data_IF_893342572238
#
_entry.id   IF_893342572238
#
_cell.length_a   1.000
_cell.length_b   1.000
_cell.length_c   1.000
_cell.angle_alpha   90.00
_cell.angle_beta   90.00
_cell.angle_gamma   90.00
#
_symmetry.space_group_name_H-M   'P 1'
#
loop_
_entity.id
_entity.type
_entity.pdbx_description
1 polymer ?
#
# COMPACT_ATOMS: atom_id res chain seq x y z
N UNK A 1 -14.83 36.86 -69.61
CA UNK A 1 -16.21 37.02 -67.82
C UNK A 1 -15.60 35.91 -67.17
N UNK A 2 -14.81 36.88 -66.11
CA UNK A 2 -14.09 36.25 -65.17
C UNK A 2 -14.73 35.54 -64.12
N UNK A 3 -15.06 35.16 -62.97
CA UNK A 3 -15.86 34.78 -61.80
C UNK A 3 -15.03 34.88 -60.59
N UNK A 4 -14.87 36.13 -60.01
CA UNK A 4 -14.36 35.80 -58.85
C UNK A 4 -15.53 34.54 -57.72
N UNK A 5 -14.97 33.58 -57.49
CA UNK A 5 -14.97 33.28 -56.25
C UNK A 5 -14.70 33.43 -55.13
N UNK A 6 -15.69 34.23 -53.89
CA UNK A 6 -15.09 34.59 -52.59
C UNK A 6 -15.57 33.23 -51.95
N UNK A 7 -14.05 33.25 -50.85
CA UNK A 7 -13.80 32.03 -50.19
C UNK A 7 -14.51 32.69 -48.86
N UNK A 8 -15.95 32.38 -48.54
CA UNK A 8 -15.92 32.97 -46.85
C UNK A 8 -15.58 32.53 -45.83
N UNK A 9 -14.59 32.70 -45.10
CA UNK A 9 -13.83 31.81 -44.00
C UNK A 9 -15.01 32.20 -42.86
N UNK A 10 -15.47 31.23 -42.50
CA UNK A 10 -15.99 30.97 -41.41
C UNK A 10 -15.43 31.02 -40.10
N UNK A 11 -15.60 31.91 -39.33
CA UNK A 11 -15.26 32.11 -37.65
C UNK A 11 -15.37 30.67 -36.97
N UNK A 12 -14.72 29.89 -36.85
CA UNK A 12 -14.79 28.71 -35.90
C UNK A 12 -15.40 29.29 -34.80
N UNK A 13 -16.63 28.42 -34.44
CA UNK A 13 -17.45 28.68 -33.15
C UNK A 13 -16.73 27.89 -32.31
N UNK A 14 -15.56 29.07 -31.20
CA UNK A 14 -15.31 28.59 -29.65
C UNK A 14 -16.68 28.30 -28.89
N UNK A 15 -16.76 26.28 -28.81
CA UNK A 15 -17.85 26.36 -27.66
C UNK A 15 -17.34 27.14 -26.67
N UNK A 16 -18.09 27.91 -26.16
CA UNK A 16 -18.02 28.26 -24.47
C UNK A 16 -18.50 27.23 -23.73
N UNK A 17 -17.44 27.31 -22.62
CA UNK A 17 -17.61 26.43 -21.94
C UNK A 17 -19.22 26.09 -21.05
N UNK A 18 -19.57 25.09 -20.78
CA UNK A 18 -21.01 25.07 -20.12
C UNK A 18 -20.97 25.33 -18.93
N UNK A 19 -21.32 25.85 -17.89
CA UNK A 19 -21.40 26.08 -16.67
C UNK A 19 -21.13 24.86 -15.91
N UNK A 20 -20.03 24.62 -15.03
CA UNK A 20 -19.91 23.05 -14.90
C UNK A 20 -18.77 22.45 -15.05
N UNK A 21 -18.13 22.64 -16.52
CA UNK A 21 -17.35 21.83 -16.78
C UNK A 21 -15.97 22.80 -17.56
N UNK A 22 -15.60 23.30 -16.25
CA UNK A 22 -14.19 24.12 -16.42
C UNK A 22 -13.26 23.11 -16.65
N UNK A 23 -12.40 23.54 -17.79
CA UNK A 23 -11.35 22.54 -18.26
C UNK A 23 -10.03 23.41 -17.64
N UNK A 24 -9.46 22.32 -16.77
CA UNK A 24 -8.18 22.56 -16.56
C UNK A 24 -6.62 22.28 -16.96
N UNK A 25 -6.73 20.87 -17.73
CA UNK A 25 -5.71 20.99 -18.83
C UNK A 25 -6.49 19.94 -19.64
N UNK A 26 -5.16 20.04 -20.96
CA UNK A 26 -5.73 19.31 -22.39
C UNK A 26 -4.15 18.29 -22.81
N UNK A 27 -4.81 17.00 -22.94
CA UNK A 27 -3.85 16.35 -23.61
C UNK A 27 -4.59 15.97 -25.03
N UNK A 28 -3.42 16.06 -25.93
CA UNK A 28 -4.23 16.05 -27.38
C UNK A 28 -5.55 16.23 -27.86
N UNK A 29 -6.08 17.38 -27.51
CA UNK A 29 -7.27 17.78 -27.46
C UNK A 29 -8.70 16.73 -26.96
N UNK A 30 -8.64 16.35 -25.95
CA UNK A 30 -8.77 15.54 -24.92
C UNK A 30 -8.84 16.73 -23.68
N UNK A 31 -10.01 16.86 -22.66
CA UNK A 31 -9.95 18.03 -22.03
C UNK A 31 -10.12 16.96 -20.59
N UNK A 32 -9.79 17.67 -19.50
CA UNK A 32 -9.32 17.33 -18.34
C UNK A 32 -10.13 18.27 -17.16
N UNK A 33 -11.25 17.96 -17.24
CA UNK A 33 -11.93 18.72 -16.01
C UNK A 33 -12.04 19.07 -14.67
N UNK A 34 -12.22 20.18 -14.34
CA UNK A 34 -11.89 20.70 -12.54
C UNK A 34 -12.84 19.99 -11.89
N UNK A 35 -13.73 19.34 -12.06
CA UNK A 35 -14.51 18.02 -11.35
C UNK A 35 -14.01 17.28 -10.61
N UNK A 36 -12.59 16.34 -12.03
CA UNK A 36 -12.30 15.26 -11.86
C UNK A 36 -11.10 15.70 -10.55
N UNK A 37 -10.63 17.06 -10.75
CA UNK A 37 -8.89 17.14 -10.17
C UNK A 37 -9.73 17.43 -8.37
N UNK A 38 -10.82 18.17 -8.41
CA UNK A 38 -11.78 18.44 -7.24
C UNK A 38 -12.24 17.03 -6.23
N UNK A 39 -12.93 15.94 -7.39
CA UNK A 39 -13.37 14.94 -6.56
C UNK A 39 -12.27 14.14 -6.09
N UNK A 40 -10.97 14.18 -6.45
CA UNK A 40 -9.66 13.48 -6.02
C UNK A 40 -9.26 14.16 -4.67
N UNK A 41 -9.55 15.79 -4.74
CA UNK A 41 -8.87 16.10 -3.71
C UNK A 41 -9.42 16.19 -2.20
N UNK A 42 -10.88 16.17 -2.74
CA UNK A 42 -11.84 15.96 -1.78
C UNK A 42 -11.53 14.75 -1.16
N UNK A 43 -11.87 13.37 -2.15
CA UNK A 43 -11.60 12.21 -1.33
C UNK A 43 -10.12 11.75 -0.62
N UNK A 44 -8.96 12.35 -1.23
CA UNK A 44 -7.58 12.57 -0.20
C UNK A 44 -7.53 13.16 1.00
N UNK A 45 -8.32 14.70 0.80
CA UNK A 45 -8.27 15.39 2.26
C UNK A 45 -9.61 14.68 2.85
N UNK A 46 -10.33 14.22 2.82
CA UNK A 46 -11.60 13.73 3.66
C UNK A 46 -11.18 12.68 5.08
N UNK A 47 -10.10 12.16 4.61
CA UNK A 47 -9.22 10.98 5.87
C UNK A 47 -8.70 11.77 6.81
N UNK A 48 -8.76 13.02 7.32
CA UNK A 48 -8.41 13.66 8.18
C UNK A 48 -7.24 14.76 8.21
N UNK A 49 -6.55 15.56 7.15
CA UNK A 49 -6.10 16.46 6.80
C UNK A 49 -6.65 17.97 7.35
N UNK A 50 -5.82 18.47 8.47
CA UNK A 50 -6.09 20.13 8.86
C UNK A 50 -6.45 20.92 7.51
N UNK A 51 -7.27 21.65 7.78
CA UNK A 51 -7.30 22.94 7.03
C UNK A 51 -6.41 23.05 6.17
N UNK A 52 -5.99 23.00 4.81
CA UNK A 52 -4.71 23.14 4.39
C UNK A 52 -4.93 24.85 3.83
N UNK A 53 -3.84 25.69 4.09
CA UNK A 53 -3.87 26.78 3.50
C UNK A 53 -4.23 26.78 1.84
N UNK A 54 -4.59 28.01 1.50
CA UNK A 54 -5.06 28.20 0.02
C UNK A 54 -4.11 27.57 -0.99
N UNK A 55 -2.72 28.03 -0.59
CA UNK A 55 -1.66 27.91 -1.49
C UNK A 55 -1.08 26.28 -1.26
N UNK A 56 -1.40 25.49 -0.02
CA UNK A 56 -1.19 24.36 0.24
C UNK A 56 -2.25 23.20 -1.05
N UNK A 57 -3.50 24.19 -0.67
CA UNK A 57 -4.58 23.30 -1.30
C UNK A 57 -4.64 23.64 -3.12
N UNK A 58 -4.12 24.81 -3.38
CA UNK A 58 -3.89 24.68 -4.88
C UNK A 58 -2.52 23.55 -5.29
N UNK A 59 -1.40 23.93 -4.55
CA UNK A 59 -0.19 23.04 -4.79
C UNK A 59 -0.93 21.76 -5.17
N UNK A 60 -1.77 20.95 -3.95
CA UNK A 60 -1.75 19.79 -3.88
C UNK A 60 -3.19 19.45 -5.24
N UNK A 61 -3.87 20.51 -5.45
CA UNK A 61 -4.94 20.51 -6.99
C UNK A 61 -4.15 20.45 -8.31
N UNK A 62 -2.71 21.20 -8.56
CA UNK A 62 -1.91 21.03 -9.26
C UNK A 62 -1.23 19.76 -9.33
N UNK A 63 -1.04 19.24 -8.52
CA UNK A 63 -0.10 17.93 -8.48
C UNK A 63 -1.08 17.08 -8.84
N UNK A 64 -2.73 16.66 -8.95
CA UNK A 64 -3.34 15.65 -8.80
C UNK A 64 -3.75 15.97 -10.55
N UNK A 65 -3.86 17.05 -10.96
CA UNK A 65 -3.89 17.87 -12.11
C UNK A 65 -2.66 16.77 -12.91
N UNK A 66 -1.72 17.09 -12.79
CA UNK A 66 -0.21 16.59 -13.32
C UNK A 66 0.00 14.84 -13.25
N UNK A 67 -1.12 14.67 -12.13
CA UNK A 67 -1.08 12.89 -12.29
C UNK A 67 -1.92 12.40 -13.20
N UNK A 68 -3.10 13.31 -13.28
CA UNK A 68 -4.05 13.14 -14.75
C UNK A 68 -4.05 13.61 -15.99
N UNK A 69 -3.00 14.09 -15.94
CA UNK A 69 -2.44 14.58 -16.97
C UNK A 69 -1.23 13.77 -17.70
N UNK A 70 -0.68 12.55 -16.94
CA UNK A 70 0.53 11.87 -16.96
C UNK A 70 -0.73 10.29 -17.77
N UNK A 71 -1.94 10.01 -16.34
CA UNK A 71 -2.72 9.13 -16.78
C UNK A 71 -3.42 9.51 -18.30
N UNK A 72 -3.70 10.34 -18.78
CA UNK A 72 -4.75 10.40 -20.20
C UNK A 72 -3.71 9.89 -21.55
N UNK A 73 -2.03 10.55 -21.10
CA UNK A 73 -1.26 10.14 -21.91
C UNK A 73 -0.57 8.96 -21.46
N UNK A 74 -0.48 7.66 -21.00
CA UNK A 74 -0.73 6.84 -20.68
C UNK A 74 -1.83 6.01 -21.52
N UNK A 75 -2.98 6.59 -21.11
CA UNK A 75 -4.16 5.72 -22.06
C UNK A 75 -4.31 5.89 -22.97
N UNK A 76 -3.86 7.25 -23.58
CA UNK A 76 -4.15 7.72 -25.29
C UNK A 76 -3.19 6.67 -25.73
N UNK A 77 -1.60 6.70 -24.88
CA UNK A 77 -0.47 5.96 -26.23
C UNK A 77 -0.72 4.18 -26.24
N UNK A 78 -1.75 3.78 -25.11
CA UNK A 78 -2.09 2.42 -25.10
C UNK A 78 -3.20 2.22 -26.21
N UNK A 79 -3.81 3.28 -26.36
CA UNK A 79 -5.01 3.23 -27.52
C UNK A 79 -4.64 2.89 -28.63
N UNK A 80 -3.20 3.94 -28.71
CA UNK A 80 -2.11 3.94 -30.43
C UNK A 80 -1.68 2.12 -30.20
N UNK A 81 -1.56 1.25 -28.94
CA UNK A 81 -0.69 0.47 -29.48
C UNK A 81 -1.67 -1.08 -29.18
N UNK A 82 -3.32 -0.63 -29.45
CA UNK A 82 -4.20 -1.53 -28.92
C UNK A 82 -4.22 -2.45 -28.05
N UNK A 83 -3.98 -1.42 -26.85
CA UNK A 83 -4.05 -2.63 -25.07
C UNK A 83 -5.49 -1.92 -24.90
N UNK A 84 -6.18 -2.76 -24.53
CA UNK A 84 -7.24 -2.42 -23.84
C UNK A 84 -7.50 -3.46 -22.36
N UNK A 85 -9.01 -3.27 -21.52
CA UNK A 85 -9.06 -3.84 -20.63
C UNK A 85 -10.59 -4.34 -21.47
N UNK A 86 -10.20 -6.09 -20.98
CA UNK A 86 -12.08 -6.15 -21.03
C UNK A 86 -13.02 -6.72 -19.84
N UNK A 87 -14.50 -6.26 -20.39
CA UNK A 87 -15.41 -6.16 -19.26
C UNK A 87 -14.66 -7.03 -18.22
N UNK A 88 -14.84 -8.63 -18.25
CA UNK A 88 -14.20 -9.31 -16.98
C UNK A 88 -13.21 -9.01 -16.48
N UNK A 89 -12.08 -8.27 -17.22
CA UNK A 89 -10.86 -7.52 -16.21
C UNK A 89 -11.72 -6.81 -15.06
N UNK A 90 -12.23 -6.36 -15.69
CA UNK A 90 -12.85 -5.17 -14.78
C UNK A 90 -13.98 -5.67 -13.47
N UNK A 91 -14.83 -6.33 -14.21
CA UNK A 91 -15.37 -7.20 -13.30
C UNK A 91 -14.78 -7.54 -11.94
N UNK A 92 -13.78 -8.19 -12.60
CA UNK A 92 -12.73 -8.89 -11.54
C UNK A 92 -12.15 -8.36 -10.59
N UNK A 93 -11.53 -7.00 -11.03
CA UNK A 93 -10.95 -5.70 -10.48
C UNK A 93 -11.92 -5.40 -9.36
N UNK A 94 -13.11 -4.75 -10.07
CA UNK A 94 -14.14 -4.34 -8.86
C UNK A 94 -14.75 -5.20 -7.66
N UNK A 95 -14.90 -6.85 -8.17
CA UNK A 95 -15.22 -7.65 -7.24
C UNK A 95 -14.16 -7.69 -6.13
N UNK A 96 -12.68 -7.59 -6.44
CA UNK A 96 -11.61 -7.57 -5.69
C UNK A 96 -11.49 -6.24 -4.76
N UNK A 97 -11.93 -4.92 -5.18
CA UNK A 97 -12.01 -4.16 -4.12
C UNK A 97 -13.54 -3.78 -3.42
N UNK A 98 -14.28 -4.52 -3.52
CA UNK A 98 -15.61 -4.62 -3.02
C UNK A 98 -15.10 -6.09 -1.98
N UNK A 99 -14.35 -6.91 -1.97
CA UNK A 99 -14.20 -8.21 -1.18
C UNK A 99 -14.80 -7.71 0.40
N UNK A 100 -13.67 -6.29 0.66
CA UNK A 100 -13.36 -6.48 2.37
C UNK A 100 -14.80 -5.83 2.52
N UNK A 101 -15.92 -5.52 2.04
CA UNK A 101 -16.79 -4.32 2.72
C UNK A 101 -18.10 -5.50 2.48
N UNK A 102 -19.24 -4.94 3.39
CA UNK A 102 -20.31 -5.27 2.81
C UNK A 102 -20.98 -3.93 1.56
N UNK A 103 -21.73 -4.61 1.35
CA UNK A 103 -23.06 -3.99 -0.34
C UNK A 103 -23.10 -2.56 0.58
N UNK A 104 -23.26 -2.02 1.44
CA UNK A 104 -23.65 -0.98 2.03
C UNK A 104 -22.81 0.19 2.36
N UNK A 105 -21.57 -0.54 2.98
CA UNK A 105 -20.22 0.43 3.32
C UNK A 105 -19.90 0.36 2.40
N UNK A 106 -19.88 -0.87 1.06
CA UNK A 106 -18.58 -0.36 -0.20
C UNK A 106 -19.82 1.04 -1.10
N UNK A 107 -21.15 1.28 -1.01
CA UNK A 107 -21.60 2.27 -1.65
C UNK A 107 -21.33 3.50 -0.55
N UNK A 108 -21.20 3.76 0.39
CA UNK A 108 -21.04 4.54 1.42
C UNK A 108 -19.86 4.84 0.74
N UNK A 109 -18.45 4.07 0.84
CA UNK A 109 -17.17 4.05 0.55
C UNK A 109 -17.12 5.11 -0.92
N UNK A 110 -18.21 4.67 -2.45
CA UNK A 110 -18.07 5.08 -2.87
C UNK A 110 -18.82 6.68 -3.11
N UNK A 111 -19.81 7.00 -2.37
CA UNK A 111 -20.41 8.51 -1.86
C UNK A 111 -19.49 8.83 -1.40
N UNK A 112 -18.79 9.22 -0.40
CA UNK A 112 -17.62 9.51 0.38
C UNK A 112 -16.63 10.21 -0.60
N UNK A 113 -16.55 9.21 -1.78
CA UNK A 113 -15.43 9.59 -2.61
C UNK A 113 -15.90 10.14 -3.76
N UNK A 114 -17.19 10.89 -4.08
CA UNK A 114 -18.01 11.19 -5.12
C UNK A 114 -17.73 10.33 -6.81
N UNK A 115 -18.08 9.23 -6.23
CA UNK A 115 -18.28 8.26 -7.14
C UNK A 115 -19.16 7.48 -7.27
N UNK A 116 -20.10 7.62 -8.42
CA UNK A 116 -20.82 5.89 -8.85
C UNK A 116 -20.47 4.90 -9.11
N UNK A 117 -21.33 4.07 -9.45
CA UNK A 117 -21.08 2.59 -10.09
C UNK A 117 -20.01 2.70 -11.62
N UNK A 118 -20.29 3.72 -12.58
CA UNK A 118 -19.96 3.73 -13.69
C UNK A 118 -18.33 4.12 -13.97
N UNK A 119 -18.48 5.46 -12.83
CA UNK A 119 -16.94 6.20 -12.92
C UNK A 119 -16.53 5.72 -12.05
N UNK A 120 -16.60 4.32 -11.20
CA UNK A 120 -15.19 3.37 -10.68
C UNK A 120 -14.67 2.07 -11.84
N UNK A 121 -15.92 1.65 -12.39
CA UNK A 121 -15.58 1.11 -13.86
C UNK A 121 -14.70 1.36 -14.80
N UNK A 122 -15.21 2.87 -15.04
CA UNK A 122 -13.79 3.93 -15.73
C UNK A 122 -12.61 3.66 -15.26
N UNK A 123 -12.49 4.47 -14.01
CA UNK A 123 -10.96 4.42 -13.12
C UNK A 123 -10.22 3.14 -13.31
N UNK A 124 -11.17 2.16 -12.63
CA UNK A 124 -10.87 0.20 -13.12
C UNK A 124 -10.05 0.22 -14.64
N UNK A 125 -10.92 0.65 -15.38
CA UNK A 125 -10.64 0.17 -16.63
C UNK A 125 -9.35 0.68 -17.00
N UNK A 126 -9.35 2.14 -16.73
CA UNK A 126 -7.88 3.42 -16.98
C UNK A 126 -6.88 2.48 -16.89
N UNK A 127 -6.81 2.02 -15.16
CA UNK A 127 -5.96 1.22 -14.26
C UNK A 127 -5.12 0.40 -14.74
N UNK A 128 -6.13 -0.54 -15.29
CA UNK A 128 -6.07 -1.92 -16.20
C UNK A 128 -4.99 -1.85 -17.54
N UNK A 129 -5.57 -0.47 -18.28
CA UNK A 129 -4.86 -0.19 -19.72
C UNK A 129 -3.46 0.18 -19.26
N UNK A 130 -3.42 1.23 -18.11
CA UNK A 130 -2.04 1.73 -17.87
C UNK A 130 -0.77 0.74 -17.43
N UNK A 131 -1.79 -0.16 -16.88
CA UNK A 131 -0.52 -1.43 -15.85
C UNK A 131 -0.10 -1.99 -17.28
N UNK A 132 -0.92 -2.71 -18.14
CA UNK A 132 -0.82 -3.52 -19.16
C UNK A 132 0.47 -3.16 -19.91
N UNK A 133 0.34 -1.33 -20.06
CA UNK A 133 1.27 -0.63 -20.61
C UNK A 133 2.30 -1.05 -19.98
N UNK A 134 2.46 -0.41 -19.04
CA UNK A 134 3.40 -0.96 -18.38
C UNK A 134 3.96 -1.53 -18.07
N UNK A 135 3.49 -3.28 -17.75
CA UNK A 135 3.71 -4.28 -18.12
C UNK A 135 4.34 -4.31 -19.72
N UNK A 136 3.80 -4.43 -20.44
CA UNK A 136 4.35 -4.37 -21.34
C UNK A 136 5.77 -3.65 -21.85
N UNK A 137 5.88 -2.48 -22.00
CA UNK A 137 6.87 -1.96 -22.45
C UNK A 137 7.98 -1.61 -21.36
N UNK A 138 7.97 -1.67 -20.30
CA UNK A 138 9.50 -1.53 -19.05
C UNK A 138 9.16 -2.91 -18.49
N UNK A 139 7.99 -3.70 -17.72
CA UNK A 139 8.60 -4.29 -16.79
C UNK A 139 8.77 -5.79 -17.16
N UNK A 140 8.27 -6.20 -18.39
CA UNK A 140 8.78 -7.22 -19.28
C UNK A 140 10.20 -7.25 -19.88
N UNK A 141 10.46 -5.49 -19.79
CA UNK A 141 12.08 -5.91 -19.95
C UNK A 141 13.04 -5.92 -18.75
N UNK A 142 12.81 -5.63 -17.60
CA UNK A 142 13.85 -5.45 -16.73
C UNK A 142 14.34 -6.94 -16.19
N UNK A 143 15.69 -6.68 -16.12
CA UNK A 143 16.15 -7.76 -15.80
C UNK A 143 17.32 -7.09 -14.78
N UNK A 144 17.63 -8.22 -13.73
CA UNK A 144 18.66 -7.60 -12.63
C UNK A 144 20.41 -8.57 -12.85
N UNK A 145 21.24 -8.40 -13.19
CA UNK A 145 22.14 -9.21 -13.39
C UNK A 145 22.82 -9.37 -11.78
N UNK A 146 23.61 -11.34 -11.98
CA UNK A 146 24.08 -11.43 -10.69
C UNK A 146 25.50 -10.27 -10.14
N UNK A 147 25.95 -9.38 -11.47
CA UNK A 147 27.12 -8.92 -11.42
C UNK A 147 26.55 -7.34 -10.48
N UNK A 148 25.19 -6.90 -10.87
CA UNK A 148 24.76 -5.70 -10.17
C UNK A 148 24.03 -5.94 -8.61
N UNK A 149 23.95 -7.35 -8.85
CA UNK A 149 23.80 -8.05 -7.23
C UNK A 149 24.80 -7.72 -6.27
N UNK A 150 25.90 -8.35 -6.80
CA UNK A 150 27.48 -8.33 -6.10
C UNK A 150 27.74 -6.92 -5.96
N UNK A 151 27.70 -6.01 -7.18
CA UNK A 151 28.33 -4.62 -6.72
C UNK A 151 27.21 -3.82 -5.75
N UNK A 152 25.92 -3.80 -5.84
CA UNK A 152 24.77 -3.21 -4.55
C UNK A 152 25.37 -4.09 -3.63
N UNK A 153 25.79 -5.37 -3.16
CA UNK A 153 25.59 -6.23 -1.99
C UNK A 153 27.15 -5.19 -1.60
N UNK A 154 28.39 -5.13 -2.30
CA UNK A 154 29.40 -4.59 -1.81
C UNK A 154 29.33 -3.12 -1.62
N UNK A 155 28.75 -2.43 -2.17
CA UNK A 155 28.61 -0.62 -1.63
C UNK A 155 27.41 -0.66 -0.18
N UNK A 156 26.81 -1.32 -0.06
CA UNK A 156 25.74 -1.45 1.27
C UNK A 156 25.98 -2.81 2.17
N UNK A 157 27.59 -3.35 2.03
CA UNK A 157 27.60 -4.31 3.19
C UNK A 157 27.33 -3.96 4.33
N UNK A 158 27.14 -2.94 5.11
CA UNK A 158 26.99 -2.74 6.24
C UNK A 158 25.18 -2.90 6.70
N UNK A 159 24.54 -3.09 5.37
CA UNK A 159 23.25 -2.70 5.82
C UNK A 159 22.62 -4.41 6.09
N UNK A 160 23.71 -5.43 5.76
CA UNK A 160 23.65 -6.63 5.40
C UNK A 160 24.13 -7.31 6.77
N UNK A 161 24.65 -6.59 7.83
CA UNK A 161 25.57 -6.70 9.28
C UNK A 161 24.29 -6.71 10.15
N UNK A 162 24.09 -7.70 10.84
CA UNK A 162 22.96 -8.16 12.33
C UNK A 162 24.16 -8.06 13.12
N UNK A 163 23.87 -6.88 13.92
CA UNK A 163 24.75 -6.79 15.03
C UNK A 163 24.44 -7.57 15.81
N UNK A 164 23.17 -8.28 16.65
CA UNK A 164 22.66 -9.24 17.70
C UNK A 164 22.00 -10.24 16.59
N UNK A 165 21.94 -11.73 17.50
CA UNK A 165 20.96 -12.84 17.29
C UNK A 165 19.08 -11.73 17.50
N UNK A 166 18.82 -12.12 16.90
CA UNK A 166 17.25 -11.51 16.90
C UNK A 166 15.97 -13.05 16.69
N UNK A 167 15.36 -12.90 17.29
CA UNK A 167 14.37 -14.03 17.49
C UNK A 167 12.93 -13.84 17.35
N UNK A 168 12.51 -14.44 16.02
CA UNK A 168 10.91 -13.78 15.72
C UNK A 168 9.82 -14.98 16.74
N UNK A 169 9.17 -14.13 17.13
CA UNK A 169 8.35 -15.55 18.32
C UNK A 169 7.11 -14.69 18.51
N UNK A 170 5.80 -15.77 18.74
CA UNK A 170 4.66 -14.90 19.36
C UNK A 170 4.59 -16.37 20.72
N UNK A 171 3.17 -15.21 21.25
CA UNK A 171 2.88 -15.54 22.49
C UNK A 171 1.47 -15.98 22.54
N UNK A 172 1.29 -16.77 23.71
CA UNK A 172 -0.31 -16.99 24.13
C UNK A 172 -0.07 -16.12 25.93
N UNK A 173 -0.87 -15.19 26.17
CA UNK A 173 -0.36 -15.10 27.52
C UNK A 173 -1.94 -15.20 28.02
N UNK A 174 -1.59 -15.69 29.39
CA UNK A 174 -2.87 -15.68 30.65
C UNK A 174 -2.71 -15.49 31.63
N UNK A 175 -3.47 -13.78 31.85
CA UNK A 175 -3.24 -13.40 33.24
C UNK A 175 -4.25 -13.89 34.55
N UNK A 176 -3.46 -13.67 35.53
CA UNK A 176 -4.00 -13.92 36.91
C UNK A 176 -5.06 -13.48 37.02
N UNK A 177 -5.80 -12.69 36.71
CA UNK A 177 -7.61 -11.34 37.30
C UNK A 177 -7.70 -11.40 36.23
N UNK A 178 -9.02 -10.50 36.24
CA UNK A 178 -9.96 -10.00 35.21
C UNK A 178 -9.23 -8.82 34.50
N UNK A 179 -9.32 -8.24 33.01
CA UNK A 179 -8.48 -7.45 32.02
C UNK A 179 -9.38 -6.88 31.73
N UNK A 180 -10.03 -5.58 31.57
CA UNK A 180 -10.58 -5.13 30.77
C UNK A 180 -10.39 -4.98 29.30
N UNK A 181 -8.89 -4.94 29.36
CA UNK A 181 -8.43 -4.87 27.93
C UNK A 181 -8.45 -5.70 27.22
N UNK A 182 -8.77 -6.82 27.47
CA UNK A 182 -8.85 -8.24 27.02
C UNK A 182 -9.42 -8.45 25.72
N UNK A 183 -9.29 -8.88 24.47
CA UNK A 183 -9.45 -8.45 22.93
C UNK A 183 -9.54 -9.69 22.25
N UNK A 184 -9.44 -10.75 22.35
CA UNK A 184 -9.58 -12.24 22.02
C UNK A 184 -11.20 -12.68 21.33
N UNK A 185 -10.72 -13.28 20.04
CA UNK A 185 -12.40 -13.58 19.76
C UNK A 185 -13.14 -14.27 20.36
N UNK A 186 -12.50 -15.15 21.22
CA UNK A 186 -14.04 -15.75 22.13
C UNK A 186 -14.49 -14.74 23.20
N UNK A 187 -13.96 -13.71 24.00
CA UNK A 187 -13.61 -12.85 24.63
C UNK A 187 -13.77 -13.38 26.43
N UNK A 188 -12.55 -14.80 25.83
CA UNK A 188 -12.35 -15.45 27.59
C UNK A 188 -11.12 -14.79 28.15
N UNK A 189 -11.78 -14.67 29.14
CA UNK A 189 -10.67 -13.62 29.98
C UNK A 189 -10.63 -14.39 31.81
N UNK A 190 -9.79 -14.63 32.09
CA UNK A 190 -9.21 -15.68 33.33
C UNK A 190 -9.39 -14.74 34.30
N UNK A 191 -10.57 -14.79 34.98
CA UNK A 191 -10.76 -13.56 36.47
C UNK A 191 -10.11 -14.17 38.22
N UNK A 192 -9.19 -14.90 37.92
CA UNK A 192 -9.19 -16.01 38.92
C UNK A 192 -7.39 -16.31 39.09
N UNK A 193 -6.51 -16.60 39.82
CA UNK A 193 -4.99 -17.25 39.65
C UNK A 193 -5.44 -19.05 39.46
N UNK A 194 -6.77 -19.32 39.63
CA UNK A 194 -7.26 -20.93 40.01
C UNK A 194 -7.65 -21.18 38.16
N UNK A 195 -8.41 -19.31 37.81
CA UNK A 195 -9.00 -20.36 36.68
C UNK A 195 -8.10 -19.96 35.20
N UNK A 196 -7.13 -18.86 35.52
CA UNK A 196 -5.90 -18.77 34.54
C UNK A 196 -4.87 -19.88 34.49
N UNK A 197 -4.77 -20.66 35.48
CA UNK A 197 -3.80 -22.21 35.21
C UNK A 197 -4.73 -23.07 34.25
N UNK A 198 -5.90 -23.28 34.84
CA UNK A 198 -6.82 -23.99 34.15
C UNK A 198 -6.95 -23.86 32.80
N UNK A 199 -6.57 -22.98 32.63
CA UNK A 199 -6.71 -22.20 30.91
C UNK A 199 -5.69 -22.44 30.40
N UNK A 200 -4.80 -21.91 30.80
CA UNK A 200 -3.12 -22.13 30.24
C UNK A 200 -3.01 -23.82 30.01
N UNK A 201 -3.12 -24.47 30.99
CA UNK A 201 -3.09 -26.01 30.49
C UNK A 201 -3.89 -26.55 29.66
N UNK A 202 -5.14 -26.02 29.64
CA UNK A 202 -6.12 -26.62 28.59
C UNK A 202 -5.57 -25.91 27.21
N UNK A 203 -4.87 -24.87 27.08
CA UNK A 203 -4.60 -24.59 25.73
C UNK A 203 -3.41 -24.96 25.32
N UNK A 204 -2.44 -25.23 25.88
CA UNK A 204 -1.56 -25.95 25.79
C UNK A 204 -1.94 -27.67 25.56
N UNK A 205 -2.84 -28.25 25.95
CA UNK A 205 -3.40 -29.54 25.55
C UNK A 205 -3.61 -29.34 24.39
N UNK A 206 -4.20 -28.34 24.23
CA UNK A 206 -5.06 -28.03 22.33
C UNK A 206 -3.65 -27.96 21.39
N UNK A 207 -2.67 -27.22 21.58
CA UNK A 207 -1.26 -26.91 20.85
C UNK A 207 -0.80 -28.16 20.91
N UNK A 208 -0.26 -29.48 21.58
CA UNK A 208 -0.02 -30.67 21.98
C UNK A 208 -0.69 -31.62 20.80
N UNK A 209 -2.13 -31.53 20.67
CA UNK A 209 -3.08 -32.32 19.98
C UNK A 209 -3.23 -31.63 18.60
N UNK A 210 -1.78 -30.73 18.09
CA UNK A 210 -1.94 -30.23 16.92
C UNK A 210 -2.69 -28.94 16.43
N UNK A 211 -3.33 -28.07 17.08
CA UNK A 211 -4.09 -27.40 16.76
C UNK A 211 -3.06 -25.78 16.46
N UNK A 212 -3.89 -24.95 15.55
CA UNK A 212 -2.56 -23.77 15.25
C UNK A 212 -2.30 -23.10 16.62
N UNK A 213 -0.96 -22.83 16.45
CA UNK A 213 -0.81 -21.85 17.29
C UNK A 213 -1.43 -20.20 17.42
N UNK A 214 -1.43 -19.75 15.90
CA UNK A 214 -2.01 -18.47 15.96
C UNK A 214 -3.50 -18.16 16.09
N UNK A 215 -3.83 -19.00 15.89
CA UNK A 215 -5.47 -19.47 15.63
C UNK A 215 -6.24 -19.47 17.28
N UNK A 216 -5.14 -20.66 18.11
CA UNK A 216 -5.31 -20.75 19.53
C UNK A 216 -5.00 -19.45 20.19
N UNK A 217 -4.19 -18.32 20.00
CA UNK A 217 -3.31 -17.45 20.46
C UNK A 217 -4.67 -16.50 19.86
N UNK A 218 -5.30 -16.23 18.75
CA UNK A 218 -6.29 -15.29 18.22
C UNK A 218 -7.32 -15.59 19.21
N UNK A 219 -7.78 -16.43 19.23
CA UNK A 219 -9.04 -16.73 20.06
C UNK A 219 -8.95 -16.96 21.12
N UNK A 220 -8.03 -17.00 22.57
CA UNK A 220 -7.65 -17.33 23.57
C UNK A 220 -6.47 -16.47 24.43
N UNK A 221 -6.19 -15.74 24.06
CA UNK A 221 -4.57 -14.97 24.71
C UNK A 221 -5.33 -13.52 25.16
N UNK A 222 -4.73 -13.48 26.06
CA UNK A 222 -5.45 -12.32 26.67
C UNK A 222 -4.52 -11.00 26.58
N UNK A 223 -3.49 -11.16 25.73
CA UNK A 223 -2.10 -10.03 25.78
C UNK A 223 -3.03 -9.38 24.49
N UNK A 224 -3.23 -7.99 24.78
CA UNK A 224 -4.60 -7.18 24.02
C UNK A 224 -3.32 -6.48 22.61
N UNK A 225 -2.02 -6.93 23.31
CA UNK A 225 -1.03 -5.81 22.01
C UNK A 225 -0.91 -7.35 20.82
N UNK A 226 -0.51 -8.52 21.30
CA UNK A 226 -0.93 -9.41 20.28
C UNK A 226 -1.83 -10.41 19.26
N UNK A 227 -2.91 -10.77 20.66
CA UNK A 227 -3.52 -11.45 20.52
C UNK A 227 -4.24 -11.55 18.79
N UNK A 228 -5.10 -10.31 18.52
CA UNK A 228 -5.44 -10.61 17.04
C UNK A 228 -4.42 -10.72 16.05
N UNK A 229 -2.81 -10.68 16.06
CA UNK A 229 -2.03 -11.12 15.25
C UNK A 229 -2.06 -12.54 15.37
N UNK A 230 -2.72 -13.17 16.27
CA UNK A 230 -1.64 -14.99 16.69
C UNK A 230 -0.88 -14.94 17.33
N UNK A 231 -0.55 -13.54 18.50
CA UNK A 231 0.35 -13.90 19.72
C UNK A 231 1.74 -13.37 18.70
N UNK A 232 2.07 -12.70 17.14
CA UNK A 232 3.24 -12.23 16.80
C UNK A 232 3.87 -10.89 17.55
N UNK A 233 4.86 -10.85 18.15
CA UNK A 233 5.34 -10.07 19.10
C UNK A 233 6.65 -9.38 17.99
N UNK A 234 7.18 -10.08 16.78
CA UNK A 234 8.06 -9.57 15.96
C UNK A 234 9.31 -10.08 16.04
N UNK A 235 10.47 -9.53 15.83
CA UNK A 235 11.46 -9.95 15.82
C UNK A 235 12.11 -9.21 17.30
N UNK A 236 12.55 -10.12 17.87
CA UNK A 236 13.08 -9.34 19.50
C UNK A 236 14.78 -9.47 19.70
N UNK A 237 15.61 -8.41 19.86
CA UNK A 237 16.96 -9.13 19.84
C UNK A 237 17.35 -9.42 21.46
N UNK A 238 18.40 -10.45 20.69
CA UNK A 238 18.86 -11.40 21.78
C UNK A 238 19.25 -10.84 23.24
N UNK A 239 19.87 -9.28 23.36
CA UNK A 239 19.90 -8.04 24.47
C UNK A 239 18.44 -7.98 24.92
N UNK A 240 17.12 -7.97 24.38
CA UNK A 240 16.17 -7.88 25.39
C UNK A 240 15.56 -8.46 25.86
N UNK A 241 16.24 -10.01 25.38
CA UNK A 241 15.95 -11.11 26.52
C UNK A 241 16.45 -11.21 27.96
N UNK A 242 17.68 -10.43 27.82
CA UNK A 242 18.01 -10.29 29.05
C UNK A 242 17.64 -9.38 30.99
N UNK A 243 16.11 -8.96 30.32
CA UNK A 243 15.65 -8.74 31.32
C UNK A 243 14.84 -9.72 31.94
N UNK A 244 14.61 -10.78 31.28
CA UNK A 244 14.27 -12.19 32.10
C UNK A 244 14.86 -13.05 31.32
N UNK A 245 15.64 -13.84 32.35
CA UNK A 245 17.00 -14.53 32.17
C UNK A 245 16.14 -15.93 31.98
N UNK A 246 15.06 -16.24 32.73
CA UNK A 246 14.07 -17.88 32.10
C UNK A 246 13.72 -17.68 31.11
N UNK A 247 13.25 -16.56 30.20
CA UNK A 247 12.33 -16.86 29.08
C UNK A 247 13.46 -16.33 28.17
N UNK A 248 14.71 -16.08 28.47
CA UNK A 248 16.03 -16.03 26.98
C UNK A 248 16.52 -17.98 27.23
N UNK A 249 16.32 -18.32 28.23
CA UNK A 249 17.22 -19.82 28.11
C UNK A 249 16.12 -20.36 27.54
N UNK A 250 15.02 -20.11 27.86
CA UNK A 250 13.63 -21.00 26.82
C UNK A 250 13.52 -20.33 25.58
N UNK A 251 13.89 -19.54 24.83
CA UNK A 251 13.49 -19.00 23.46
C UNK A 251 14.81 -19.46 22.76
N UNK A 252 15.89 -19.55 24.07
CA UNK A 252 17.25 -19.93 23.13
C UNK A 252 17.29 -21.49 22.61
N UNK A 253 16.24 -21.86 23.55
CA UNK A 253 16.02 -23.60 23.45
C UNK A 253 15.38 -24.26 22.77
N UNK A 254 14.52 -23.40 22.28
CA UNK A 254 13.86 -23.77 21.26
C UNK A 254 14.13 -24.16 19.87
N UNK A 255 13.57 -24.88 18.75
CA UNK A 255 14.17 -25.36 17.24
C UNK A 255 12.69 -24.34 16.58
N UNK A 256 13.05 -23.50 15.23
CA UNK A 256 12.25 -22.85 14.36
C UNK A 256 10.75 -23.58 14.86
N UNK A 257 10.17 -23.34 14.63
CA UNK A 257 8.77 -23.84 14.66
C UNK A 257 8.16 -24.81 16.32
N UNK A 258 8.99 -24.59 16.96
CA UNK A 258 8.42 -25.55 18.54
C UNK A 258 8.07 -24.19 19.33
N UNK A 259 7.42 -24.84 20.13
CA UNK A 259 6.67 -24.12 21.42
C UNK A 259 7.24 -24.52 22.69
N UNK A 260 7.19 -23.32 23.95
CA UNK A 260 7.69 -24.05 24.88
C UNK A 260 6.28 -24.39 26.24
N UNK A 261 7.04 -25.09 27.18
CA UNK A 261 6.10 -25.52 28.07
C UNK A 261 5.73 -24.52 28.46
N UNK A 262 4.61 -24.08 29.52
CA UNK A 262 3.70 -23.26 30.37
C UNK A 262 5.25 -22.73 31.06
N UNK A 263 5.49 -21.29 30.61
CA UNK A 263 6.27 -20.18 31.96
C UNK A 263 5.31 -19.46 32.47
N UNK A 264 5.37 -19.81 34.10
CA UNK A 264 4.78 -18.68 34.67
C UNK A 264 5.97 -17.25 35.08
N UNK A 265 5.01 -16.14 35.14
CA UNK A 265 6.09 -14.94 35.01
C UNK A 265 5.27 -14.23 35.93
N UNK A 266 5.41 -12.95 36.67
CA UNK A 266 4.71 -11.81 37.34
C UNK A 266 3.58 -11.23 36.45
N UNK A 267 3.48 -11.42 35.40
CA UNK A 267 2.32 -11.28 34.24
C UNK A 267 1.11 -12.11 33.86
N UNK A 268 1.27 -13.25 34.32
CA UNK A 268 0.73 -14.53 34.34
C UNK A 268 1.29 -15.69 33.56
N UNK A 269 0.41 -16.54 32.98
CA UNK A 269 1.28 -17.65 32.60
C UNK A 269 1.34 -17.29 30.80
N UNK A 270 2.61 -17.89 30.34
CA UNK A 270 2.47 -17.55 28.78
C UNK A 270 2.93 -19.03 28.27
N UNK A 271 2.93 -19.27 27.05
CA UNK A 271 3.39 -20.43 26.23
C UNK A 271 4.50 -19.31 25.07
N UNK A 272 5.48 -19.42 24.46
CA UNK A 272 6.37 -18.83 23.57
C UNK A 272 5.99 -19.84 22.40
N UNK A 273 6.02 -19.45 21.13
CA UNK A 273 6.40 -20.20 19.80
C UNK A 273 7.85 -19.79 19.35
N UNK A 274 8.80 -20.30 18.69
CA UNK A 274 10.01 -19.41 17.95
C UNK A 274 9.14 -20.02 16.81
N UNK A 275 8.86 -18.58 16.26
CA UNK A 275 8.71 -18.52 14.14
C UNK A 275 9.83 -18.83 13.26
N UNK A 276 10.89 -18.06 13.89
CA UNK A 276 12.34 -17.91 12.88
C UNK A 276 13.25 -17.35 14.03
N UNK A 277 14.71 -17.21 13.40
CA UNK A 277 16.05 -17.05 14.08
C UNK A 277 16.78 -15.81 12.88
N UNK A 278 17.18 -15.24 13.30
CA UNK A 278 18.20 -14.33 12.14
C UNK A 278 19.56 -14.35 13.30
N UNK A 279 20.69 -15.12 12.54
CA UNK A 279 21.83 -15.25 13.70
C UNK A 279 22.44 -13.93 13.18
N UNK A 280 23.14 -13.46 14.44
CA UNK A 280 24.56 -12.28 14.57
C UNK A 280 25.20 -12.48 13.19
N UNK A 281 25.87 -11.46 12.78
CA UNK A 281 26.69 -11.73 11.63
C UNK A 281 26.54 -10.99 10.06
N UNK A 282 27.42 -11.28 9.45
CA UNK A 282 27.63 -10.71 8.37
C UNK A 282 26.86 -11.82 7.05
N UNK A 283 25.41 -11.28 6.70
CA UNK A 283 24.61 -12.19 6.22
C UNK A 283 25.23 -11.90 4.67
N UNK A 284 25.93 -12.91 3.86
CA UNK A 284 26.66 -12.63 2.80
C UNK A 284 25.73 -13.19 1.29
N UNK A 285 26.39 -13.04 0.30
CA UNK A 285 25.48 -13.49 -1.07
C UNK A 285 25.38 -14.83 -1.31
N UNK A 286 25.71 -15.57 -0.15
CA UNK A 286 25.68 -17.13 -0.07
C UNK A 286 24.16 -17.39 -0.02
N UNK A 287 23.54 -16.36 1.09
CA UNK A 287 22.52 -16.68 1.36
C UNK A 287 21.04 -15.95 0.28
N UNK A 288 20.16 -17.35 -0.25
CA UNK A 288 19.10 -17.04 -1.13
C UNK A 288 18.81 -15.57 -1.07
N UNK A 289 17.99 -15.62 0.61
CA UNK A 289 17.55 -14.06 0.81
C UNK A 289 18.09 -12.74 0.52
N UNK A 290 19.61 -13.06 0.99
CA UNK A 290 20.09 -11.66 0.65
C UNK A 290 19.69 -11.06 -0.52
N UNK A 291 20.15 -12.37 -1.48
CA UNK A 291 20.58 -12.53 -2.86
C UNK A 291 18.95 -11.36 -3.58
N UNK A 292 17.96 -12.62 -3.16
CA UNK A 292 16.43 -11.92 -3.13
C UNK A 292 15.71 -10.86 -2.89
N UNK A 293 16.41 -10.28 -1.82
CA UNK A 293 15.77 -8.75 -1.16
C UNK A 293 16.74 -7.65 -2.06
N UNK A 294 17.94 -8.13 -2.58
CA UNK A 294 18.78 -7.04 -3.70
C UNK A 294 18.31 -7.10 -4.71
N UNK A 295 17.69 -8.68 -5.47
CA UNK A 295 17.00 -8.29 -6.85
C UNK A 295 15.86 -7.71 -6.97
N UNK A 296 15.08 -7.53 -5.54
CA UNK A 296 14.00 -7.02 -5.55
C UNK A 296 14.10 -5.44 -5.46
N UNK A 297 14.74 -4.99 -4.91
CA UNK A 297 15.00 -3.39 -4.29
C UNK A 297 16.19 -3.10 -6.09
N UNK A 298 16.84 -3.47 -6.43
CA UNK A 298 17.13 -3.50 -7.93
C UNK A 298 15.93 -3.15 -8.96
N UNK A 299 15.68 -4.15 -8.85
CA UNK A 299 14.02 -4.44 -9.89
C UNK A 299 13.41 -2.97 -9.72
N UNK A 300 13.05 -2.84 -8.22
CA UNK A 300 12.16 -1.72 -7.87
C UNK A 300 12.75 -0.35 -8.44
N UNK A 301 14.08 -0.32 -8.30
CA UNK A 301 14.52 0.90 -8.54
C UNK A 301 14.55 1.12 -10.01
N UNK A 302 14.95 0.23 -10.84
CA UNK A 302 14.86 0.31 -12.27
C UNK A 302 13.63 0.80 -12.62
N UNK A 303 12.71 -0.41 -12.26
CA UNK A 303 11.24 -0.10 -12.42
C UNK A 303 10.72 1.48 -12.34
N UNK A 304 11.17 2.01 -11.42
CA UNK A 304 11.15 3.19 -11.10
C UNK A 304 11.60 4.89 -12.14
N UNK A 305 12.58 4.12 -12.24
CA UNK A 305 13.36 5.00 -12.98
C UNK A 305 12.96 4.78 -14.29
N UNK A 306 12.67 3.79 -15.08
CA UNK A 306 12.05 3.66 -16.75
C UNK A 306 11.15 4.09 -16.37
N UNK A 307 10.03 4.00 -15.73
CA UNK A 307 8.35 4.16 -15.53
C UNK A 307 8.27 5.89 -15.89
N UNK A 308 9.38 6.55 -14.86
CA UNK A 308 9.65 8.31 -15.28
C UNK A 308 9.90 8.66 -16.12
N UNK A 309 11.52 7.96 -16.77
CA UNK A 309 11.98 8.47 -18.49
C UNK A 309 10.76 7.82 -19.35
N UNK A 310 9.85 6.94 -18.93
CA UNK A 310 9.00 7.04 -20.10
C UNK A 310 7.82 7.63 -20.40
N UNK A 311 7.14 7.97 -18.83
CA UNK A 311 6.10 9.18 -19.16
C UNK A 311 6.77 10.72 -19.24
N UNK A 312 8.05 10.51 -19.21
CA UNK A 312 8.65 12.37 -19.51
C UNK A 312 8.83 11.70 -21.00
N UNK A 313 9.19 10.96 -21.19
CA UNK A 313 9.34 10.47 -23.15
C UNK A 313 8.43 10.89 -23.43
N UNK A 314 6.76 10.50 -23.26
CA UNK A 314 5.95 10.33 -23.68
C UNK A 314 5.02 11.68 -24.04
N UNK A 315 5.60 12.50 -22.46
CA UNK A 315 4.85 13.73 -22.21
C UNK A 315 5.37 14.56 -23.40
N UNK A 316 7.17 14.67 -23.32
CA UNK A 316 7.59 15.36 -24.37
C UNK A 316 6.94 15.33 -25.91
N UNK A 317 6.23 14.12 -26.22
CA UNK A 317 5.42 13.59 -27.60
C UNK A 317 3.82 14.62 -27.65
N UNK A 318 3.58 14.72 -26.51
CA UNK A 318 2.34 14.76 -26.26
C UNK A 318 1.67 16.58 -26.51
N UNK A 319 0.67 16.77 -27.25
CA UNK A 319 0.35 18.32 -26.43
C UNK A 319 -0.31 18.39 -25.47
N UNK A 320 0.39 19.21 -24.32
CA UNK A 320 -0.24 19.30 -22.99
C UNK A 320 -0.33 20.65 -23.22
N UNK A 321 -2.24 20.82 -22.45
CA UNK A 321 -1.87 22.46 -22.42
C UNK A 321 -2.65 22.29 -20.50
N UNK A 322 -1.92 23.40 -19.64
CA UNK A 322 -2.17 23.21 -18.18
C UNK A 322 -2.69 24.62 -17.99
N UNK A 323 -4.22 24.85 -17.95
CA UNK A 323 -4.79 25.95 -17.72
C UNK A 323 -4.32 26.53 -16.28
N UNK A 324 -4.49 25.37 -15.38
CA UNK A 324 -4.64 25.66 -13.77
C UNK A 324 -2.98 26.55 -13.48
N UNK A 325 -2.13 25.69 -14.43
CA UNK A 325 -0.75 26.20 -13.72
C UNK A 325 -0.39 27.40 -14.39
N UNK A 326 -0.93 27.96 -15.91
CA UNK A 326 -1.21 29.19 -16.06
C UNK A 326 -1.44 30.10 -15.58
N UNK A 327 -3.09 29.78 -15.30
CA UNK A 327 -3.73 30.88 -14.43
C UNK A 327 -2.88 31.13 -12.82
N UNK A 328 -2.49 30.42 -11.63
CA UNK A 328 -1.64 30.40 -10.87
C UNK A 328 -0.49 31.21 -11.36
N UNK A 329 0.43 31.09 -12.21
CA UNK A 329 1.19 32.29 -12.64
C UNK A 329 0.79 33.37 -13.03
N UNK A 330 -0.19 33.39 -13.84
CA UNK A 330 -0.85 35.06 -14.20
C UNK A 330 -1.40 35.44 -12.80
N UNK A 331 -1.66 34.86 -11.59
CA UNK A 331 -2.35 35.48 -10.66
C UNK A 331 -1.18 35.50 -10.01
N UNK A 332 0.39 35.65 -9.65
CA UNK A 332 1.04 35.33 -8.99
C UNK A 332 0.95 34.43 -7.91
N UNK A 333 -0.07 33.50 -7.82
CA UNK A 333 -0.28 32.99 -6.99
C UNK A 333 -1.76 32.56 -6.81
N UNK A 334 -2.31 32.35 -6.33
CA UNK A 334 -4.05 31.90 -6.54
C UNK A 334 -4.83 32.28 -6.99
N UNK A 335 -5.21 31.79 -7.75
CA UNK A 335 -6.47 31.99 -9.01
C UNK A 335 -7.50 32.13 -8.23
N UNK A 336 -8.31 33.45 -8.28
CA UNK A 336 -9.54 33.77 -8.09
C UNK A 336 -10.55 32.53 -8.05
N UNK A 337 -10.35 31.58 -9.05
CA UNK A 337 -11.51 30.41 -9.58
C UNK A 337 -11.44 29.23 -8.86
N UNK A 338 -9.77 28.99 -8.27
CA UNK A 338 -9.38 27.99 -7.79
C UNK A 338 -9.54 27.99 -5.87
N UNK A 339 -10.25 28.31 -5.46
CA UNK A 339 -10.61 28.40 -4.05
C UNK A 339 -12.03 27.86 -3.54
#
# INVERSE_FOLDING_TARGET
>A
MASLAVLALLPGCARKPTPGHEVWAEVDDQPIYREQVERLYHGRTAQGAEAASSEEAASFKLNILNELINNQILVTHASHSRITASEAEIDTKVAELRSPYSKDEFQKKLQEQGLDSDALRSQVREGIIITKLINKEIVSHISVTDAEIAAYYEKNKANFAVAETTYHIAQIQVTPGADAEVRNLKNDDASTPAAAERKIQALYARLLSGEDFATVAQEYSEDPRTAAGGGDMGFIPASALNSSPPLKQMVTSLKVGQFSPIIRSSGGFHIIKLLGMEEAGQHTLTDLRVQGAIRQTLRNEKEQLLKAGYIEMLRNRAKVVNHLAEDIVKAGGIPSHAG
#
